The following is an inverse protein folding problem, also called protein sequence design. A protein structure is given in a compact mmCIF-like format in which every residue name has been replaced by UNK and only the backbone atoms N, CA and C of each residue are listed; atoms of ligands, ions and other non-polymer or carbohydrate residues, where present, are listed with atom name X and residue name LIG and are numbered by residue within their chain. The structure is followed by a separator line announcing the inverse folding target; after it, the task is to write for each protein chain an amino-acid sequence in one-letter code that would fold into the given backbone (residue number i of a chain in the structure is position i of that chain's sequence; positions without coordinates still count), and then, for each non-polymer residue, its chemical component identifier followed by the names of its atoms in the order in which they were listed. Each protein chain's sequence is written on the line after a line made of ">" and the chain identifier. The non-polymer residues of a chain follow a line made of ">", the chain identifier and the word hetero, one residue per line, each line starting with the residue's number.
data_IF_870795744841
#
_entry.id   IF_870795744841
#
_cell.length_a   1.000
_cell.length_b   1.000
_cell.length_c   1.000
_cell.angle_alpha   90.00
_cell.angle_beta   90.00
_cell.angle_gamma   90.00
#
_symmetry.space_group_name_H-M   'P 1'
#
loop_
_entity.id
_entity.type
_entity.pdbx_description
1 polymer ?
#
# COMPACT_ATOMS: atom_id res chain seq x y z
N UNK A 1 12.92 11.51 17.84
CA UNK A 1 12.11 10.89 18.77
C UNK A 1 11.20 11.87 19.13
N UNK A 2 10.49 12.70 19.08
CA UNK A 2 9.23 13.27 20.06
C UNK A 2 8.03 12.98 20.28
N UNK A 3 7.92 12.22 21.46
CA UNK A 3 6.91 11.89 22.23
C UNK A 3 5.74 12.84 22.09
N UNK A 4 5.31 12.56 20.85
CA UNK A 4 3.48 13.52 21.20
C UNK A 4 2.71 12.53 22.35
N UNK A 5 2.66 12.74 23.55
CA UNK A 5 1.93 12.49 25.03
C UNK A 5 0.85 13.74 24.42
N UNK A 6 -0.30 13.34 23.39
CA UNK A 6 -1.62 14.28 23.45
C UNK A 6 -2.20 12.85 24.26
N UNK A 7 -2.54 13.90 25.52
CA UNK A 7 -3.72 13.55 26.58
C UNK A 7 -4.60 13.81 25.74
N UNK A 8 -5.17 12.58 24.89
CA UNK A 8 -6.77 12.61 24.10
C UNK A 8 -7.59 12.10 25.10
N UNK A 9 -8.62 12.11 25.71
CA UNK A 9 -9.86 11.43 26.22
C UNK A 9 -9.92 10.22 24.84
N UNK A 10 -9.30 8.85 25.30
CA UNK A 10 -9.32 8.03 23.97
C UNK A 10 -11.06 7.58 24.63
N UNK A 11 -11.40 7.74 23.33
CA UNK A 11 -12.94 7.75 22.97
C UNK A 11 -13.23 5.81 23.34
N UNK A 12 -14.50 5.47 24.03
CA UNK A 12 -14.93 4.10 24.69
C UNK A 12 -14.59 3.13 23.08
N UNK A 13 -15.17 3.64 22.05
CA UNK A 13 -14.66 2.71 20.74
C UNK A 13 -13.24 2.48 20.55
N UNK A 14 -12.50 3.72 20.76
CA UNK A 14 -10.55 3.69 20.27
C UNK A 14 -10.46 2.22 21.91
N UNK A 15 -10.84 2.47 22.67
CA UNK A 15 -10.21 2.07 23.51
C UNK A 15 -10.63 0.33 23.46
N UNK A 16 -11.82 -0.17 23.30
CA UNK A 16 -12.28 -0.94 22.58
C UNK A 16 -11.56 -1.89 21.73
N UNK A 17 -11.08 -1.16 20.46
CA UNK A 17 -9.86 -1.28 19.27
C UNK A 17 -9.10 -1.42 19.88
N UNK A 18 -8.63 -0.77 20.80
CA UNK A 18 -7.03 -1.07 21.53
C UNK A 18 -7.10 -2.58 22.08
N UNK A 19 -7.56 -2.89 22.84
CA UNK A 19 -7.70 -4.10 23.28
C UNK A 19 -8.19 -5.63 22.36
N UNK A 20 -8.66 -4.95 21.77
CA UNK A 20 -9.24 -6.08 20.57
C UNK A 20 -8.00 -6.57 19.37
N UNK A 21 -7.39 -5.32 19.18
CA UNK A 21 -6.09 -5.40 18.55
C UNK A 21 -4.79 -6.27 19.26
N UNK A 22 -4.92 -5.45 20.78
CA UNK A 22 -3.74 -6.45 21.69
C UNK A 22 -4.23 -7.97 21.79
N UNK A 23 -5.25 -8.44 21.57
CA UNK A 23 -5.74 -9.68 21.24
C UNK A 23 -5.52 -10.49 20.06
N UNK A 24 -5.53 -9.68 18.72
CA UNK A 24 -4.77 -10.15 17.91
C UNK A 24 -3.42 -9.95 18.05
N UNK A 25 -2.52 -8.99 18.16
CA UNK A 25 -1.03 -8.88 18.39
C UNK A 25 -0.78 -10.84 18.99
N UNK A 26 -1.31 -10.89 20.48
CA UNK A 26 -1.58 -11.97 21.32
C UNK A 26 -1.42 -13.35 20.18
N UNK A 27 -2.20 -13.06 19.44
CA UNK A 27 -2.62 -14.69 18.43
C UNK A 27 -1.52 -14.42 17.48
N UNK A 28 -1.41 -13.72 17.02
CA UNK A 28 0.19 -13.21 16.43
C UNK A 28 1.45 -13.80 16.59
N UNK A 29 1.32 -13.89 18.10
CA UNK A 29 2.79 -14.57 18.83
C UNK A 29 3.33 -13.18 19.58
N UNK A 30 2.66 -12.29 19.65
CA UNK A 30 3.40 -11.23 20.84
C UNK A 30 3.73 -11.46 22.01
N UNK A 31 4.61 -11.37 22.75
CA UNK A 31 4.43 -11.42 24.47
C UNK A 31 3.39 -10.50 25.00
N UNK A 32 3.88 -10.95 26.27
CA UNK A 32 2.25 -9.97 27.22
C UNK A 32 2.75 -8.97 27.47
N UNK A 33 3.03 -7.92 27.19
CA UNK A 33 3.74 -6.54 26.99
C UNK A 33 2.45 -5.54 26.75
N UNK A 34 2.47 -4.60 27.60
CA UNK A 34 1.83 -3.05 27.05
C UNK A 34 1.48 -2.69 25.75
N UNK A 35 0.86 -2.23 24.86
CA UNK A 35 0.71 -1.94 24.03
C UNK A 35 1.04 -0.70 24.05
N UNK A 36 1.67 -0.12 22.55
CA UNK A 36 2.20 1.26 22.40
C UNK A 36 1.58 1.66 20.62
N UNK A 37 0.61 2.94 21.13
CA UNK A 37 -0.02 3.08 19.88
C UNK A 37 1.05 4.08 19.21
N UNK A 38 1.28 3.58 17.50
CA UNK A 38 2.82 3.83 16.65
C UNK A 38 1.62 5.10 15.85
N UNK A 39 0.12 4.94 15.60
CA UNK A 39 -0.30 5.90 14.96
C UNK A 39 -1.62 5.56 15.18
N UNK A 40 -2.47 7.06 15.19
CA UNK A 40 -3.72 6.96 15.48
C UNK A 40 -4.14 8.11 14.75
N UNK A 41 -5.14 7.77 13.63
CA UNK A 41 -5.61 8.81 12.77
C UNK A 41 -7.31 8.06 12.49
N UNK A 42 -8.10 9.58 12.60
CA UNK A 42 -9.42 9.24 12.46
C UNK A 42 -10.17 7.64 11.44
N UNK A 43 -8.75 7.46 10.78
CA UNK A 43 -9.90 5.85 10.00
C UNK A 43 -8.71 5.12 10.40
N UNK A 44 -7.35 5.04 10.54
CA UNK A 44 -6.77 3.76 10.81
C UNK A 44 -5.68 4.03 12.26
N UNK A 45 -5.52 2.82 13.12
CA UNK A 45 -4.93 2.74 14.48
C UNK A 45 -3.96 1.63 14.22
N UNK A 46 -2.40 1.95 14.52
CA UNK A 46 -1.69 1.26 14.79
C UNK A 46 -1.13 1.02 15.67
N UNK A 47 -0.96 -0.03 16.28
CA UNK A 47 -0.73 -0.36 17.46
C UNK A 47 0.85 -1.74 17.66
N UNK A 48 2.01 -1.55 18.57
CA UNK A 48 3.21 -2.47 18.95
C UNK A 48 2.95 -3.26 19.65
N UNK A 49 3.09 -4.66 19.90
CA UNK A 49 2.81 -5.07 20.87
C UNK A 49 4.42 -6.08 21.04
N UNK A 50 5.28 -5.54 21.93
CA UNK A 50 6.32 -6.17 21.67
C UNK A 50 7.40 -6.18 20.13
N UNK A 51 7.38 -7.65 19.87
CA UNK A 51 8.04 -7.67 18.40
C UNK A 51 6.81 -7.34 17.24
N UNK A 52 5.41 -7.66 17.74
CA UNK A 52 4.20 -7.44 16.45
C UNK A 52 3.61 -5.88 16.23
N UNK A 53 3.46 -5.68 15.55
CA UNK A 53 2.53 -4.79 14.76
C UNK A 53 1.58 -4.95 14.32
N UNK A 54 0.07 -4.29 15.25
CA UNK A 54 -1.16 -4.76 14.30
C UNK A 54 -1.67 -3.43 14.03
N UNK A 55 -2.38 -3.48 12.85
CA UNK A 55 -2.87 -2.64 12.04
C UNK A 55 -4.52 -2.52 11.90
N UNK A 56 -5.61 -1.86 12.24
CA UNK A 56 -6.82 -1.37 11.98
C UNK A 56 -7.12 -1.06 10.86
N UNK A 57 -7.50 -1.36 9.79
CA UNK A 57 -7.07 -0.51 8.12
C UNK A 57 -8.97 -0.08 8.29
N UNK A 58 -9.05 1.04 7.35
CA UNK A 58 -10.27 2.03 7.89
C UNK A 58 -11.46 1.00 7.19
N UNK A 59 -12.87 1.47 8.14
CA UNK A 59 -14.02 0.41 7.96
C UNK A 59 -14.35 -0.05 6.52
N UNK A 60 -14.27 0.97 5.46
CA UNK A 60 -14.30 0.90 4.16
C UNK A 60 -13.49 -0.26 3.21
N UNK A 61 -12.60 -0.45 3.76
CA UNK A 61 -11.38 -1.38 3.29
C UNK A 61 -12.18 -2.78 2.80
N UNK A 62 -11.84 -3.16 1.40
CA UNK A 62 -12.44 -3.84 0.86
C UNK A 62 -11.56 -5.84 1.34
N UNK A 63 -11.78 -6.09 2.21
CA UNK A 63 -11.33 -7.04 2.57
C UNK A 63 -10.79 -8.21 1.88
N UNK A 64 -11.69 -8.60 0.35
CA UNK A 64 -11.25 -9.97 -0.17
C UNK A 64 -9.97 -8.88 -1.16
N UNK A 65 -10.06 -7.85 -1.19
CA UNK A 65 -9.03 -7.20 -2.07
C UNK A 65 -7.49 -6.90 -1.27
N UNK A 66 -7.88 -6.48 -0.01
CA UNK A 66 -6.63 -7.27 1.09
C UNK A 66 -5.96 -8.18 1.48
N UNK A 67 -6.97 -9.24 1.41
CA UNK A 67 -6.51 -10.59 1.65
C UNK A 67 -5.92 -11.45 0.42
N UNK A 68 -5.98 -10.62 -1.00
CA UNK A 68 -5.23 -10.87 -1.88
C UNK A 68 -3.51 -10.68 -2.30
N UNK A 69 -3.45 -8.83 -1.55
CA UNK A 69 -2.87 -8.21 -1.08
C UNK A 69 -2.08 -9.28 0.05
N UNK A 70 -2.28 -9.26 0.69
CA UNK A 70 -1.84 -10.11 1.98
C UNK A 70 -0.87 -11.68 1.42
N UNK A 71 -1.91 -12.42 0.79
CA UNK A 71 -1.65 -13.51 -0.01
C UNK A 71 -0.21 -13.32 -0.59
N UNK A 72 -0.27 -12.26 -1.36
CA UNK A 72 1.22 -11.84 -2.45
C UNK A 72 1.76 -11.97 -1.85
N UNK A 73 1.88 -10.72 -0.67
CA UNK A 73 3.12 -10.45 0.04
C UNK A 73 3.28 -11.79 1.28
N UNK A 74 3.00 -12.77 1.05
CA UNK A 74 3.60 -14.15 1.68
C UNK A 74 4.45 -14.88 0.95
N UNK A 75 4.15 -15.00 0.21
CA UNK A 75 4.47 -15.46 -1.17
C UNK A 75 6.10 -15.64 -0.77
N UNK A 76 7.09 -16.47 -1.48
CA UNK A 76 8.43 -16.37 -1.69
C UNK A 76 8.89 -15.40 -2.65
N UNK A 77 8.10 -15.08 -3.34
CA UNK A 77 8.53 -14.11 -4.60
C UNK A 77 8.87 -12.36 -3.97
N UNK A 78 8.18 -12.45 -3.32
CA UNK A 78 8.50 -10.97 -2.59
C UNK A 78 9.14 -11.17 -1.36
N UNK A 79 9.56 -12.27 -0.87
CA UNK A 79 10.81 -11.76 -0.01
C UNK A 79 12.05 -11.23 -0.09
N UNK A 80 12.48 -10.20 1.25
CA UNK A 80 13.74 -9.58 0.64
C UNK A 80 13.00 -8.02 0.05
N UNK A 81 11.83 -8.33 0.06
CA UNK A 81 10.86 -6.94 -1.05
C UNK A 81 9.92 -6.33 0.32
N UNK A 82 8.67 -7.17 0.38
CA UNK A 82 7.90 -6.78 0.95
C UNK A 82 8.23 -7.25 2.51
N UNK A 83 7.82 -7.06 3.90
CA UNK A 83 7.61 -7.40 5.00
C UNK A 83 6.71 -8.71 4.84
N UNK A 84 6.59 -9.77 5.11
CA UNK A 84 5.54 -10.64 5.27
C UNK A 84 4.75 -10.35 6.64
N UNK A 85 3.78 -10.40 6.32
CA UNK A 85 2.18 -11.07 7.22
C UNK A 85 2.57 -11.92 8.27
N UNK A 86 2.33 -11.46 9.58
CA UNK A 86 1.88 -12.31 10.35
C UNK A 86 1.07 -13.06 10.42
N UNK A 87 0.39 -14.59 10.17
CA UNK A 87 -0.98 -14.62 10.86
C UNK A 87 -1.80 -14.87 12.12
N UNK A 88 -2.86 -14.49 12.28
CA UNK A 88 -3.61 -14.84 13.51
C UNK A 88 -4.24 -15.64 13.93
N UNK A 89 -3.69 -16.72 14.70
CA UNK A 89 -4.02 -17.70 14.45
C UNK A 89 -3.92 -18.56 12.89
N UNK A 90 -4.87 -19.05 12.21
CA UNK A 90 -4.87 -19.66 11.57
C UNK A 90 -5.57 -18.54 9.93
N UNK A 91 -5.22 -17.66 9.93
CA UNK A 91 -5.61 -16.79 9.56
C UNK A 91 -4.88 -15.13 9.19
N UNK A 92 -4.65 -14.90 7.85
CA UNK A 92 -3.70 -13.52 7.77
C UNK A 92 -4.25 -12.21 7.94
N UNK A 93 -5.74 -12.36 8.65
CA UNK A 93 -6.17 -10.99 8.92
C UNK A 93 -8.15 -11.42 9.87
N UNK A 94 -7.88 -10.79 10.60
CA UNK A 94 -9.26 -10.85 11.75
C UNK A 94 -10.33 -9.98 11.14
N UNK A 95 -11.25 -9.34 11.73
CA UNK A 95 -12.35 -8.61 11.44
C UNK A 95 -13.00 -8.22 12.74
N UNK A 96 -12.91 -7.36 13.60
CA UNK A 96 -13.26 -7.13 14.50
C UNK A 96 -13.73 -5.50 15.31
N UNK A 97 -14.41 -4.78 16.06
CA UNK A 97 -15.02 -3.55 16.38
C UNK A 97 -15.44 -2.83 14.71
N UNK A 98 -15.88 -3.54 13.86
CA UNK A 98 -15.94 -3.31 12.25
C UNK A 98 -14.89 -2.81 11.46
N UNK A 99 -13.79 -3.28 11.73
CA UNK A 99 -12.45 -3.00 11.09
C UNK A 99 -12.01 -4.18 10.89
N UNK A 100 -11.27 -4.32 9.80
CA UNK A 100 -10.09 -5.40 9.11
C UNK A 100 -8.27 -5.38 9.96
N UNK A 101 -8.03 -6.32 10.83
CA UNK A 101 -7.00 -6.30 11.33
C UNK A 101 -5.81 -6.98 10.97
N UNK A 102 -4.58 -6.52 10.67
CA UNK A 102 -4.03 -7.93 9.83
C UNK A 102 -2.66 -7.39 11.18
N UNK A 103 -1.64 -8.35 11.35
CA UNK A 103 -0.30 -8.19 12.14
C UNK A 103 0.69 -8.53 11.17
N UNK A 104 2.04 -7.70 11.66
CA UNK A 104 3.22 -7.71 10.78
C UNK A 104 4.35 -7.91 12.02
N UNK A 105 6.05 -8.42 11.99
CA UNK A 105 6.81 -8.08 12.96
C UNK A 105 6.93 -6.28 12.81
N UNK A 106 7.72 -6.27 13.73
CA UNK A 106 7.97 -4.74 14.20
C UNK A 106 9.50 -4.67 13.35
N UNK A 107 9.77 -3.61 12.21
CA UNK A 107 10.59 -3.20 11.77
C UNK A 107 11.00 -2.02 11.97
N UNK A 108 12.53 -1.12 12.20
CA UNK A 108 12.32 0.33 12.32
C UNK A 108 12.25 0.93 11.36
N UNK A 109 11.47 2.11 11.51
CA UNK A 109 11.07 2.41 10.82
C UNK A 109 12.33 3.97 10.15
N UNK A 110 11.83 4.36 8.88
CA UNK A 110 12.97 5.58 8.78
C UNK A 110 12.44 6.53 9.55
N UNK A 111 13.57 7.17 10.29
CA UNK A 111 13.92 8.37 11.02
C UNK A 111 13.39 9.80 10.25
N UNK A 112 12.11 10.15 10.81
CA UNK A 112 11.59 11.27 10.00
C UNK A 112 12.53 12.63 10.54
N UNK A 113 13.09 12.53 11.83
CA UNK A 113 14.26 13.74 12.20
C UNK A 113 15.63 13.77 11.55
N UNK A 114 15.79 13.17 10.50
CA UNK A 114 17.33 12.55 9.87
C UNK A 114 17.15 12.65 9.01
N UNK A 115 16.40 13.56 7.85
CA UNK A 115 16.59 13.50 6.13
C UNK A 115 17.49 12.76 5.62
N UNK A 116 18.30 13.44 6.04
CA UNK A 116 20.05 13.17 5.58
C UNK A 116 19.76 11.75 4.62
N UNK A 117 20.43 10.75 6.34
CA UNK A 117 19.89 9.71 6.28
C UNK A 117 18.87 8.59 5.42
N UNK A 118 18.04 9.28 4.83
CA UNK A 118 16.86 8.37 4.70
C UNK A 118 17.51 7.71 3.56
N UNK A 119 17.10 6.39 3.03
CA UNK A 119 17.41 5.29 2.38
C UNK A 119 16.96 5.72 1.22
N UNK A 120 17.56 6.12 0.12
CA UNK A 120 16.70 6.27 -1.26
C UNK A 120 17.19 5.39 -2.29
N UNK A 121 18.52 5.19 -2.10
CA UNK A 121 18.69 4.16 -2.90
C UNK A 121 18.23 2.81 -2.97
N UNK A 122 18.38 2.24 -1.26
CA UNK A 122 17.59 1.00 -1.23
C UNK A 122 16.02 0.92 -1.28
N UNK A 123 15.48 2.24 -1.03
CA UNK A 123 13.57 2.59 -1.64
C UNK A 123 13.91 2.02 -2.91
N UNK A 124 14.46 2.97 -4.25
CA UNK A 124 14.68 2.23 -5.32
C UNK A 124 15.12 1.27 -5.37
N UNK A 125 16.08 0.43 -5.31
CA UNK A 125 16.27 -0.82 -5.77
C UNK A 125 15.07 -1.61 -4.86
N UNK A 126 14.62 -1.87 -4.15
CA UNK A 126 13.38 -2.59 -3.44
C UNK A 126 12.06 -2.29 -4.45
N UNK A 127 12.18 -0.62 -5.38
CA UNK A 127 11.01 -0.60 -5.93
C UNK A 127 11.08 -0.98 -7.58
N UNK A 128 12.61 -1.37 -7.80
CA UNK A 128 12.73 -1.59 -8.95
C UNK A 128 12.84 -3.00 -8.97
N UNK A 129 13.13 -4.02 -8.03
CA UNK A 129 12.99 -5.40 -7.62
C UNK A 129 11.55 -5.49 -7.46
N UNK A 130 10.28 -4.65 -7.31
CA UNK A 130 9.02 -5.06 -6.60
C UNK A 130 8.44 -5.29 -8.33
N UNK A 131 8.67 -4.09 -9.49
CA UNK A 131 8.06 -3.59 -10.83
C UNK A 131 8.72 -4.87 -11.18
N UNK A 132 9.91 -5.83 -11.17
CA UNK A 132 10.25 -6.88 -11.80
C UNK A 132 9.88 -8.06 -11.72
N UNK A 133 8.99 -8.05 -10.33
CA UNK A 133 8.09 -9.54 -10.44
C UNK A 133 7.12 -9.85 -11.54
N UNK A 134 6.88 -11.16 -12.35
CA UNK A 134 6.46 -11.75 -12.69
C UNK A 134 4.42 -10.84 -12.93
N UNK A 135 3.96 -10.53 -13.90
CA UNK A 135 2.66 -9.85 -13.86
C UNK A 135 1.57 -10.61 -13.19
N UNK A 136 0.75 -10.34 -13.12
CA UNK A 136 -0.69 -11.37 -12.76
C UNK A 136 -0.72 -11.49 -14.06
N UNK A 137 -1.29 -12.93 -14.15
CA UNK A 137 -2.00 -13.31 -15.65
C UNK A 137 0.15 -14.34 -15.92
N UNK A 138 0.77 -14.40 -15.12
CA UNK A 138 2.45 -15.42 -15.35
C UNK A 138 1.58 -16.53 -15.21
N UNK A 139 1.96 -17.60 -15.58
CA UNK A 139 1.88 -19.06 -14.86
C UNK A 139 2.33 -19.17 -13.49
N UNK A 140 3.79 -18.88 -13.22
CA UNK A 140 4.15 -19.00 -11.93
C UNK A 140 3.42 -17.83 -11.17
N UNK A 141 2.33 -17.36 -11.04
CA UNK A 141 2.06 -16.56 -9.91
C UNK A 141 0.46 -17.50 -9.64
N UNK A 142 0.01 -18.07 -10.79
CA UNK A 142 -0.99 -18.63 -10.86
C UNK A 142 -0.61 -20.33 -9.92
N UNK A 143 0.81 -20.79 -10.31
CA UNK A 143 0.85 -22.47 -9.15
C UNK A 143 1.15 -22.16 -7.85
N UNK A 144 1.34 -20.95 -7.23
CA UNK A 144 1.52 -20.65 -6.40
C UNK A 144 0.36 -20.58 -5.56
N UNK A 145 -1.05 -20.44 -6.10
CA UNK A 145 -2.61 -20.93 -5.29
C UNK A 145 -2.36 -22.60 -5.00
N UNK A 146 -2.50 -22.24 -3.81
CA UNK A 146 -2.47 -24.57 -3.65
C UNK A 146 -3.73 -24.63 -4.57
N UNK A 147 -4.17 -25.98 -4.97
CA UNK A 147 -5.29 -26.47 -5.51
C UNK A 147 -6.70 -26.25 -4.01
N UNK A 148 -7.84 -26.26 -5.06
CA UNK A 148 -8.71 -25.90 -3.70
C UNK A 148 -8.73 -28.04 -3.60
N UNK A 149 -8.59 -28.27 -2.31
CA UNK A 149 -8.42 -29.69 -1.93
C UNK A 149 -7.61 -30.17 -1.54
N UNK A 150 -6.57 -30.01 -0.97
CA UNK A 150 -5.50 -30.46 -0.59
C UNK A 150 -5.68 -30.52 1.64
N UNK A 151 -5.41 -31.35 1.89
CA UNK A 151 -6.23 -31.23 3.41
C UNK A 151 -4.16 -31.10 3.82
N UNK A 152 -4.01 -30.24 4.76
CA UNK A 152 -2.88 -30.61 5.19
C UNK A 152 -2.74 -31.81 6.02
N UNK A 153 -1.48 -32.70 5.15
CA UNK A 153 -1.32 -34.07 6.00
C UNK A 153 -1.57 -33.69 7.02
N UNK A 154 -2.12 -34.01 8.15
CA UNK A 154 -1.56 -34.83 9.75
C UNK A 154 -0.76 -35.60 9.78
N UNK A 155 -0.09 -34.96 10.69
CA UNK A 155 1.24 -36.11 11.10
C UNK A 155 0.62 -36.98 12.36
N UNK A 156 1.09 -38.16 11.11
CA UNK A 156 1.28 -39.79 11.51
C UNK A 156 1.16 -40.95 10.30
N UNK A 157 2.51 -41.23 10.44
CA UNK A 157 2.83 -42.33 9.54
C UNK A 157 2.84 -43.55 10.11
N UNK A 158 2.70 -45.16 9.54
CA UNK A 158 3.11 -45.13 8.23
C UNK A 158 2.39 -46.75 7.98
N UNK A 159 2.34 -46.93 6.51
CA UNK A 159 2.17 -48.49 5.84
C UNK A 159 1.06 -48.49 5.35
N UNK A 160 0.82 -48.51 4.24
CA UNK A 160 -0.53 -49.83 3.02
C UNK A 160 -0.14 -51.22 3.56
N UNK A 161 -0.90 -52.26 3.15
CA UNK A 161 -2.14 -51.99 1.94
C UNK A 161 -3.43 -52.28 1.76
N UNK A 162 -4.47 -51.99 1.02
CA UNK A 162 -5.75 -52.19 0.37
C UNK A 162 -6.77 -53.29 0.96
N UNK A 163 -7.79 -53.07 1.12
CA UNK A 163 -8.50 -53.89 0.91
C UNK A 163 -9.89 -53.06 0.35
N UNK A 164 -10.59 -53.92 -0.88
CA UNK A 164 -12.00 -54.10 -1.09
C UNK A 164 -13.04 -53.80 -0.58
N UNK A 165 -13.99 -53.03 -0.67
CA UNK A 165 -15.18 -52.78 0.27
C UNK A 165 -16.17 -54.01 -0.03
N UNK A 166 -17.20 -54.12 1.61
CA UNK A 166 -18.27 -55.15 2.12
C UNK A 166 -19.42 -53.75 1.27
N UNK A 167 -20.54 -54.23 0.43
CA UNK A 167 -21.90 -53.40 -0.12
C UNK A 167 -22.99 -53.66 0.85
N UNK A 168 -23.89 -52.21 1.11
CA UNK A 168 -24.99 -52.56 1.92
C UNK A 168 -25.42 -52.07 3.25
N UNK A 169 -26.03 -51.14 3.23
CA UNK A 169 -26.82 -50.44 4.11
C UNK A 169 -27.46 -49.31 4.16
N UNK A 170 -28.89 -48.82 3.33
CA UNK A 170 -29.11 -48.11 2.90
C UNK A 170 -29.55 -46.76 4.17
N UNK A 171 -28.78 -45.62 3.61
CA UNK A 171 -29.42 -44.20 4.82
C UNK A 171 -30.08 -43.25 3.52
N UNK A 172 -31.38 -42.73 4.11
CA UNK A 172 -32.88 -42.05 3.71
C UNK A 172 -32.10 -40.99 3.02
N UNK A 173 -32.46 -40.49 2.01
CA UNK A 173 -32.73 -38.79 1.42
C UNK A 173 -33.57 -38.09 2.54
N UNK A 174 -32.62 -36.97 2.71
CA UNK A 174 -33.23 -35.71 2.73
C UNK A 174 -32.78 -34.31 3.55
N UNK A 175 -32.10 -33.60 2.85
CA UNK A 175 -31.50 -32.44 3.37
C UNK A 175 -31.14 -31.17 2.56
N UNK A 176 -31.12 -30.44 1.33
CA UNK A 176 -30.11 -29.83 1.05
C UNK A 176 -31.30 -28.74 1.23
N UNK A 177 -30.89 -27.64 1.95
CA UNK A 177 -30.63 -26.16 1.03
C UNK A 177 -29.64 -25.68 1.59
N UNK A 178 -28.65 -25.44 0.21
CA UNK A 178 -28.20 -23.69 -0.19
C UNK A 178 -27.34 -23.13 1.00
N UNK A 179 -26.00 -23.75 1.04
CA UNK A 179 -24.86 -22.78 0.71
C UNK A 179 -24.41 -22.33 -0.43
N UNK A 180 -24.86 -21.57 -0.91
CA UNK A 180 -24.07 -21.28 -2.09
C UNK A 180 -22.05 -21.63 -1.38
N UNK A 181 -22.11 -22.61 -1.79
CA UNK A 181 -20.58 -23.08 -2.25
C UNK A 181 -20.11 -21.93 -2.68
N UNK A 182 -19.52 -20.83 -2.53
CA UNK A 182 -18.81 -19.49 -2.83
C UNK A 182 -16.96 -20.03 -3.55
N UNK A 183 -17.43 -21.32 -4.27
CA UNK A 183 -16.33 -21.46 -4.96
C UNK A 183 -15.47 -19.96 -5.60
N UNK A 184 -14.67 -19.42 -4.78
CA UNK A 184 -13.42 -18.49 -5.10
C UNK A 184 -13.18 -18.48 -6.55
N UNK A 185 -14.05 -18.05 -7.72
CA UNK A 185 -13.69 -18.00 -9.28
C UNK A 185 -12.24 -18.06 -9.48
N UNK A 186 -12.04 -18.84 -10.22
CA UNK A 186 -10.46 -19.42 -10.86
C UNK A 186 -10.37 -18.02 -11.52
N UNK A 187 -8.66 -17.41 -10.87
CA UNK A 187 -8.14 -15.82 -11.72
C UNK A 187 -8.62 -14.86 -10.88
N UNK A 188 -8.67 -14.43 -9.95
CA UNK A 188 -8.79 -12.94 -9.33
C UNK A 188 -7.54 -12.50 -10.03
N UNK A 189 -7.20 -11.44 -10.90
CA UNK A 189 -6.18 -10.51 -11.23
C UNK A 189 -6.32 -9.58 -9.81
N UNK A 190 -5.17 -8.86 -9.25
CA UNK A 190 -4.47 -8.42 -8.66
C UNK A 190 -5.30 -7.30 -8.77
N UNK A 191 -5.47 -6.90 -7.72
CA UNK A 191 -6.36 -5.51 -7.79
C UNK A 191 -5.52 -4.33 -8.27
N UNK A 192 -6.59 -2.83 -8.99
CA UNK A 192 -5.42 -1.98 -9.19
C UNK A 192 -5.10 -1.44 -8.11
N UNK A 193 -3.93 -0.82 -8.62
CA UNK A 193 -2.75 0.25 -7.80
C UNK A 193 -3.85 1.19 -7.54
N UNK A 194 -3.77 1.77 -5.69
CA UNK A 194 -4.32 2.84 -5.25
C UNK A 194 -3.60 4.45 -6.17
N UNK A 195 -2.99 4.81 -7.00
CA UNK A 195 -2.17 5.74 -7.99
C UNK A 195 -3.35 7.09 -8.14
N UNK A 196 -3.66 6.70 -9.63
CA UNK A 196 -5.52 8.02 -9.52
C UNK A 196 -6.28 8.05 -8.68
N UNK A 197 -6.44 7.11 -8.12
CA UNK A 197 -7.53 6.79 -7.34
C UNK A 197 -7.42 7.41 -5.80
N UNK A 198 -6.08 7.67 -5.30
CA UNK A 198 -5.66 8.43 -4.27
C UNK A 198 -6.12 10.12 -4.28
N UNK A 199 -5.68 10.31 -5.50
CA UNK A 199 -5.50 11.96 -6.42
C UNK A 199 -7.66 12.31 -6.52
N UNK A 200 -8.18 11.37 -6.68
CA UNK A 200 -9.47 12.07 -6.65
C UNK A 200 -10.26 11.54 -5.03
N UNK A 201 -9.51 10.98 -4.19
CA UNK A 201 -9.45 10.84 -2.88
C UNK A 201 -9.08 12.06 -2.56
N UNK A 202 -8.04 12.54 -2.08
CA UNK A 202 -7.52 13.63 -1.90
C UNK A 202 -8.27 14.66 -1.90
N UNK A 203 -8.24 14.84 -3.59
CA UNK A 203 -9.37 16.70 -4.22
C UNK A 203 -10.65 16.42 -3.36
N UNK A 204 -11.48 14.77 -3.32
CA UNK A 204 -13.24 15.13 -2.37
C UNK A 204 -12.67 15.73 -1.08
N UNK A 205 -11.82 14.88 -0.43
CA UNK A 205 -11.19 15.52 1.06
C UNK A 205 -10.73 16.94 0.99
N UNK A 206 -10.28 17.26 0.39
CA UNK A 206 -10.27 19.12 0.07
C UNK A 206 -11.53 19.50 -0.01
N UNK A 207 -12.59 19.67 -1.16
CA UNK A 207 -13.79 19.91 -1.09
C UNK A 207 -14.58 19.82 0.24
N UNK A 208 -14.33 18.39 0.68
CA UNK A 208 -14.73 18.52 2.24
C UNK A 208 -14.58 19.24 3.25
N UNK A 209 -13.48 19.56 3.17
CA UNK A 209 -12.59 20.09 4.21
C UNK A 209 -13.29 22.04 4.42
N UNK A 210 -13.10 22.46 5.65
CA UNK A 210 -13.37 23.93 5.83
C UNK A 210 -11.57 24.61 5.71
N UNK A 211 -11.53 24.87 4.60
CA UNK A 211 -10.07 25.59 4.70
C UNK A 211 -9.85 26.74 4.71
N UNK A 212 -8.81 27.40 5.61
CA UNK A 212 -8.75 28.82 5.99
C UNK A 212 -8.31 29.21 4.87
N UNK A 213 -7.40 29.30 3.88
CA UNK A 213 -6.54 29.99 2.47
C UNK A 213 -7.46 29.23 1.63
N UNK A 214 -8.43 30.31 1.16
CA UNK A 214 -9.20 30.14 -0.07
C UNK A 214 -8.60 30.02 -1.57
N UNK A 215 -7.50 31.19 -1.56
CA UNK A 215 -6.96 31.16 -2.18
C UNK A 215 -6.04 29.90 -2.53
N UNK A 216 -5.02 29.22 -2.06
CA UNK A 216 -4.05 28.01 -2.26
C UNK A 216 -5.04 27.06 -2.67
N UNK A 217 -6.79 26.86 -1.62
CA UNK A 217 -7.49 25.71 -2.55
C UNK A 217 -7.47 26.41 -4.11
N UNK A 218 -7.92 27.16 -4.06
CA UNK A 218 -8.74 27.42 -5.92
C UNK A 218 -7.44 27.30 -6.51
N UNK A 219 -5.68 27.29 -6.47
CA UNK A 219 -4.85 27.13 -6.68
C UNK A 219 -4.59 25.69 -7.15
N UNK A 220 -5.13 24.98 -6.00
CA UNK A 220 -4.71 23.27 -5.85
C UNK A 220 -6.19 22.85 -7.51
N UNK A 221 -7.35 23.39 -6.74
CA UNK A 221 -8.56 22.87 -8.17
C UNK A 221 -8.16 23.30 -9.70
N UNK A 222 -7.71 24.58 -9.65
CA UNK A 222 -7.47 24.74 -10.68
C UNK A 222 -6.32 24.14 -11.52
N UNK A 223 -4.80 23.34 -11.06
CA UNK A 223 -3.54 22.31 -11.20
C UNK A 223 -4.95 21.42 -11.37
N UNK A 224 -5.34 20.43 -10.51
CA UNK A 224 -6.10 19.46 -10.72
C UNK A 224 -7.02 19.27 -11.92
N UNK A 225 -7.45 20.38 -12.63
CA UNK A 225 -8.74 20.67 -13.63
C UNK A 225 -7.75 20.60 -15.09
N UNK A 226 -6.43 20.89 -15.06
CA UNK A 226 -5.65 20.96 -15.93
C UNK A 226 -4.44 19.34 -16.18
N UNK A 227 -5.00 18.45 -15.38
CA UNK A 227 -4.48 17.16 -15.78
C UNK A 227 -5.20 16.86 -17.26
N UNK A 228 -4.20 16.00 -17.72
CA UNK A 228 -5.19 14.44 -18.78
C UNK A 228 -5.68 14.30 -18.18
N UNK A 229 -7.23 13.79 -19.79
CA UNK A 229 -7.82 13.01 -19.11
C UNK A 229 -7.81 11.72 -18.87
N UNK A 230 -6.96 11.29 -19.62
CA UNK A 230 -5.50 9.82 -19.49
C UNK A 230 -5.54 9.68 -17.91
N UNK A 231 -5.91 10.64 -17.27
CA UNK A 231 -5.46 10.50 -15.51
C UNK A 231 -7.04 10.12 -15.16
N UNK A 232 -8.22 10.77 -15.43
CA UNK A 232 -9.52 10.74 -15.46
C UNK A 232 -10.32 9.28 -15.48
N UNK A 233 -9.78 8.52 -16.26
CA UNK A 233 -10.61 7.61 -16.97
C UNK A 233 -9.76 6.09 -16.69
N UNK A 234 -10.25 5.27 -15.69
CA UNK A 234 -9.91 4.01 -15.51
C UNK A 234 -9.68 3.64 -17.06
N UNK A 235 -8.41 2.82 -17.64
CA UNK A 235 -8.83 2.16 -18.76
C UNK A 235 -9.41 0.91 -19.18
N UNK A 236 -10.78 1.63 -19.62
CA UNK A 236 -11.33 0.74 -20.10
C UNK A 236 -10.26 0.10 -21.92
N UNK A 237 -10.50 -1.45 -21.40
CA UNK A 237 -9.88 -1.78 -22.89
C UNK A 237 -9.92 -1.56 -23.82
N UNK A 238 -9.75 -0.14 -24.50
CA UNK A 238 -9.87 0.48 -25.64
C UNK A 238 -8.68 -0.14 -26.68
N UNK A 239 -8.37 -1.27 -27.25
CA UNK A 239 -7.87 -1.89 -28.64
C UNK A 239 -6.66 -0.82 -29.13
N UNK A 240 -5.57 -0.59 -28.08
CA UNK A 240 -4.14 0.12 -28.41
C UNK A 240 -3.58 -1.16 -28.62
N UNK A 241 -2.88 -1.44 -29.51
CA UNK A 241 -1.54 -2.56 -30.16
C UNK A 241 -0.76 -2.58 -28.71
N UNK A 242 -0.67 -3.76 -28.43
CA UNK A 242 0.42 -4.65 -27.43
C UNK A 242 1.32 -3.81 -27.09
N UNK A 243 2.38 -3.01 -27.89
CA UNK A 243 3.49 -2.45 -28.04
C UNK A 243 3.25 -1.29 -27.43
N UNK A 244 1.96 -0.36 -27.47
CA UNK A 244 1.45 0.98 -26.98
C UNK A 244 0.74 0.70 -25.43
N UNK A 245 0.48 -0.10 -25.40
CA UNK A 245 -0.12 -0.30 -23.91
C UNK A 245 0.96 -0.11 -23.04
N UNK A 246 0.33 0.33 -21.94
CA UNK A 246 1.27 0.94 -20.91
C UNK A 246 1.54 -0.61 -19.51
N UNK A 247 3.14 -0.55 -20.17
CA UNK A 247 3.70 -1.58 -19.04
C UNK A 247 3.18 -1.49 -17.69
N UNK A 248 1.93 -2.76 -17.41
CA UNK A 248 1.50 -2.93 -16.01
C UNK A 248 2.07 -3.74 -15.65
N UNK A 249 2.93 -3.30 -14.50
CA UNK A 249 3.31 -4.67 -13.56
C UNK A 249 2.97 -4.42 -12.00
N UNK A 250 3.83 -4.99 -11.28
CA UNK A 250 3.21 -4.97 -9.72
C UNK A 250 3.63 -4.04 -9.19
N UNK A 251 2.97 -2.88 -8.64
CA UNK A 251 3.38 -1.56 -7.94
C UNK A 251 3.04 -1.35 -6.29
N UNK A 252 3.70 -0.68 -5.83
CA UNK A 252 3.04 -0.39 -4.73
C UNK A 252 2.12 0.28 -4.45
N UNK A 253 1.84 1.33 -5.00
CA UNK A 253 0.72 2.18 -5.37
C UNK A 253 0.40 3.26 -4.77
N UNK A 254 1.08 3.63 -3.39
CA UNK A 254 1.13 4.81 -2.49
C UNK A 254 2.52 4.86 -1.79
N UNK A 255 4.03 4.64 -2.64
CA UNK A 255 5.14 4.04 -1.79
C UNK A 255 5.35 6.04 -1.71
N UNK A 256 5.99 5.85 -0.16
CA UNK A 256 7.15 6.91 0.37
C UNK A 256 7.95 6.48 1.29
N UNK A 257 8.84 7.36 1.61
CA UNK A 257 9.69 6.54 2.88
C UNK A 257 9.21 6.09 3.91
N UNK A 258 8.13 6.50 4.60
CA UNK A 258 7.51 6.52 5.90
C UNK A 258 7.34 4.90 5.55
N UNK A 259 6.92 4.31 4.76
CA UNK A 259 6.69 2.77 4.05
C UNK A 259 7.96 1.57 3.81
N UNK A 260 8.86 2.71 4.68
CA UNK A 260 10.07 1.25 4.64
C UNK A 260 10.26 1.36 5.86
N UNK A 261 11.02 -0.50 6.61
CA UNK A 261 11.32 -0.45 7.77
C UNK A 261 12.49 -1.62 7.87
N UNK A 262 13.42 -0.96 8.32
CA UNK A 262 14.59 -1.71 8.33
C UNK A 262 14.19 -3.63 9.01
N UNK A 263 14.26 -4.32 8.94
CA UNK A 263 14.33 -5.51 9.04
C UNK A 263 14.93 -5.95 10.34
N UNK A 264 14.89 -6.70 11.51
CA UNK A 264 15.50 -7.33 12.74
C UNK A 264 16.75 -8.09 11.92
N UNK A 265 18.13 -7.91 13.25
CA UNK A 265 19.44 -8.41 13.12
C UNK A 265 19.14 -9.61 11.94
N UNK A 266 18.49 -10.87 12.09
CA UNK A 266 18.46 -11.72 11.55
C UNK A 266 17.89 -11.83 10.17
N UNK A 267 17.51 -10.96 9.37
CA UNK A 267 17.74 -10.16 8.08
C UNK A 267 18.55 -9.29 8.06
N UNK A 268 19.47 -9.52 8.42
CA UNK A 268 21.01 -8.52 8.25
C UNK A 268 20.42 -6.81 8.12
N UNK A 269 19.50 -6.20 8.76
CA UNK A 269 19.01 -5.13 8.73
C UNK A 269 18.78 -4.50 7.77
N UNK A 270 18.00 -5.35 6.83
CA UNK A 270 17.81 -5.19 5.52
C UNK A 270 16.57 -4.06 5.31
N UNK A 271 16.07 -3.03 4.43
CA UNK A 271 15.06 -2.31 4.28
C UNK A 271 14.14 -3.43 3.62
N UNK A 272 12.79 -3.58 3.53
CA UNK A 272 11.62 -3.62 3.54
C UNK A 272 10.10 -2.48 3.11
N UNK A 273 9.64 -3.16 1.98
CA UNK A 273 8.49 -2.37 1.76
C UNK A 273 7.16 -3.19 3.12
N UNK A 274 6.25 -1.85 2.89
CA UNK A 274 4.99 -2.47 4.18
C UNK A 274 3.87 -1.07 3.24
N UNK A 275 3.08 -1.32 4.50
CA UNK A 275 2.19 -0.52 4.19
C UNK A 275 1.72 -0.99 2.58
N UNK A 276 0.81 -2.29 2.41
CA UNK A 276 0.13 -2.95 1.22
C UNK A 276 -0.89 -2.63 0.70
N UNK A 277 -1.68 -1.48 1.13
CA UNK A 277 -3.12 -1.55 1.16
C UNK A 277 -3.20 -1.21 0.17
N UNK A 278 -2.63 -0.84 -0.73
CA UNK A 278 -2.53 -0.70 -2.34
C UNK A 278 -1.72 -0.38 -3.32
N UNK A 279 -1.42 -1.90 -3.10
CA UNK A 279 -0.65 -2.85 -3.89
C UNK A 279 -1.31 -3.54 -4.97
N UNK A 280 -0.59 -3.34 -6.30
CA UNK A 280 -2.19 -4.08 -7.17
C UNK A 280 -1.20 -3.93 -8.44
N UNK A 281 -2.06 -4.06 -9.76
CA UNK A 281 -1.59 -3.88 -10.67
C UNK A 281 -1.59 -2.67 -11.54
N UNK A 282 -0.56 -1.78 -12.02
CA UNK A 282 -0.52 -0.57 -12.32
C UNK A 282 0.54 -0.02 -13.00
N UNK A 283 0.79 1.44 -13.61
CA UNK A 283 1.70 1.90 -14.28
C UNK A 283 3.17 2.38 -13.39
N UNK A 284 4.67 1.15 -13.30
CA UNK A 284 5.24 1.52 -11.98
C UNK A 284 5.70 3.00 -11.99
N UNK A 285 5.65 3.80 -12.95
CA UNK A 285 5.63 5.27 -13.05
C UNK A 285 5.07 5.77 -11.35
N UNK A 286 3.93 5.33 -10.81
CA UNK A 286 3.52 6.10 -9.99
C UNK A 286 3.93 5.95 -8.50
N UNK A 287 4.55 4.98 -8.31
CA UNK A 287 5.37 4.52 -7.59
C UNK A 287 7.21 5.71 -7.38
N UNK A 288 7.24 6.07 -8.57
CA UNK A 288 8.32 7.10 -8.55
C UNK A 288 7.96 8.57 -8.77
N UNK A 289 6.73 8.92 -8.46
CA UNK A 289 5.96 9.84 -9.11
C UNK A 289 5.88 10.95 -7.43
N UNK A 290 5.81 10.67 -6.13
CA UNK A 290 6.02 11.47 -5.13
C UNK A 290 7.45 11.80 -5.09
N UNK A 291 8.64 10.73 -5.28
CA UNK A 291 9.48 11.20 -5.09
C UNK A 291 10.19 12.72 -6.74
N UNK A 292 9.51 12.19 -7.63
CA UNK A 292 9.60 13.17 -8.78
C UNK A 292 8.67 14.62 -7.96
N UNK A 293 7.81 14.49 -7.91
CA UNK A 293 7.11 15.52 -7.29
C UNK A 293 7.62 16.18 -6.43
N UNK A 294 8.11 15.84 -5.50
CA UNK A 294 8.54 16.47 -4.30
C UNK A 294 10.13 17.55 -5.11
N UNK A 295 10.90 16.52 -6.22
CA UNK A 295 12.03 17.28 -7.01
C UNK A 295 11.69 18.36 -7.91
N UNK A 296 10.78 18.47 -8.59
CA UNK A 296 9.83 19.53 -9.22
C UNK A 296 9.17 20.40 -8.60
N UNK A 297 8.68 20.06 -6.80
CA UNK A 297 8.44 20.90 -6.14
C UNK A 297 9.56 21.66 -5.66
N UNK A 298 10.97 21.49 -5.46
CA UNK A 298 12.07 21.86 -5.11
C UNK A 298 11.76 21.76 -3.56
N UNK A 299 11.62 20.73 -3.12
CA UNK A 299 11.69 19.98 -2.11
C UNK A 299 12.79 18.88 -1.70
N UNK A 300 12.72 18.24 -2.72
CA UNK A 300 14.16 17.43 -2.80
C UNK A 300 14.93 17.71 -3.38
N UNK A 301 16.43 17.64 -3.41
CA UNK A 301 17.42 17.63 -3.59
C UNK A 301 18.30 17.50 -5.04
N UNK A 302 18.30 17.85 -5.88
CA UNK A 302 19.07 17.61 -6.83
C UNK A 302 19.58 16.61 -7.15
N UNK A 303 20.74 16.59 -5.94
CA UNK A 303 21.73 14.89 -5.71
C UNK A 303 20.88 13.81 -5.02
N UNK A 304 19.65 14.09 -4.45
CA UNK A 304 19.07 12.68 -4.17
C UNK A 304 18.16 12.30 -4.86
N UNK A 305 17.20 13.38 -5.31
CA UNK A 305 17.11 12.69 -7.20
C UNK A 305 17.49 12.01 -7.69
N UNK A 306 19.14 12.51 -8.53
CA UNK A 306 19.63 11.70 -9.13
C UNK A 306 20.37 10.28 -8.59
N UNK A 307 20.76 10.35 -7.21
CA UNK A 307 21.14 8.89 -6.99
C UNK A 307 19.26 8.33 -6.55
N UNK A 308 18.68 7.91 -6.46
CA UNK A 308 17.31 7.62 -6.22
C UNK A 308 16.98 7.19 -7.46
N UNK A 309 17.32 7.46 -8.90
CA UNK A 309 17.15 7.59 -10.30
C UNK A 309 18.06 6.66 -10.68
N UNK A 310 19.32 7.00 -10.66
CA UNK A 310 20.27 5.71 -10.95
C UNK A 310 20.22 4.56 -9.86
N UNK A 311 20.09 4.81 -8.71
CA UNK A 311 19.93 3.65 -8.15
C UNK A 311 18.89 2.66 -8.69
N UNK A 312 17.06 3.08 -9.01
CA UNK A 312 16.81 2.56 -9.71
C UNK A 312 16.70 2.01 -10.94
N UNK A 313 17.72 2.83 -12.06
CA UNK A 313 18.16 2.00 -13.06
C UNK A 313 18.97 0.96 -13.49
N UNK A 314 19.80 1.06 -12.25
CA UNK A 314 20.63 0.45 -11.94
C UNK A 314 20.22 -1.16 -11.55
N UNK A 315 19.34 -1.24 -10.69
CA UNK A 315 18.25 -2.11 -10.61
C UNK A 315 17.49 -2.82 -11.53
N UNK A 316 17.63 -2.41 -12.72
CA UNK A 316 16.86 -2.77 -13.80
C UNK A 316 15.56 -2.43 -13.98
N UNK A 317 15.18 -1.11 -12.81
CA UNK A 317 13.97 -0.60 -12.83
C UNK A 317 13.07 -0.19 -14.43
N UNK A 318 12.08 -0.31 -14.55
CA UNK A 318 11.36 -0.09 -15.83
C UNK A 318 10.29 0.87 -15.92
N UNK A 319 9.92 1.59 -14.81
CA UNK A 319 9.05 3.00 -15.14
C UNK A 319 9.60 4.17 -15.94
N UNK A 320 10.99 4.29 -16.31
CA UNK A 320 11.64 5.14 -16.20
C UNK A 320 12.49 4.66 -17.81
N UNK A 321 12.70 5.24 -19.19
CA UNK A 321 13.69 5.15 -19.89
C UNK A 321 15.17 4.55 -19.23
N UNK A 322 15.54 3.71 -19.94
CA UNK A 322 16.74 3.16 -19.06
C UNK A 322 17.87 4.25 -19.29
N UNK A 323 18.17 5.28 -20.31
CA UNK A 323 18.65 6.57 -20.18
C UNK A 323 18.17 7.30 -21.43
N UNK A 324 18.14 8.59 -21.14
CA UNK A 324 17.50 9.90 -21.90
C UNK A 324 16.52 10.25 -20.33
N UNK A 325 15.52 11.06 -20.68
CA UNK A 325 14.26 11.78 -20.32
C UNK A 325 13.45 11.45 -19.45
N UNK A 326 13.73 10.91 -18.26
CA UNK A 326 12.76 10.76 -17.19
C UNK A 326 11.20 11.31 -17.28
N UNK A 327 10.95 12.57 -17.91
CA UNK A 327 10.05 13.20 -17.49
C UNK A 327 8.77 12.42 -18.35
N UNK A 328 9.57 12.01 -19.61
CA UNK A 328 8.60 11.46 -20.44
C UNK A 328 7.54 9.89 -19.71
N UNK A 329 7.68 9.91 -18.99
CA UNK A 329 7.20 8.75 -18.31
C UNK A 329 6.05 9.80 -16.62
N UNK A 330 7.65 10.57 -16.38
CA UNK A 330 7.13 11.12 -15.04
C UNK A 330 6.85 12.48 -14.94
N UNK A 331 6.46 12.90 -15.80
CA UNK A 331 5.64 14.39 -16.25
C UNK A 331 4.08 14.46 -15.30
N UNK A 332 3.02 13.33 -16.20
CA UNK A 332 1.94 13.54 -15.35
C UNK A 332 1.37 12.73 -14.38
N UNK A 333 2.07 11.79 -13.47
CA UNK A 333 2.22 10.54 -12.56
C UNK A 333 3.03 12.35 -11.42
N UNK A 334 3.70 12.77 -11.51
CA UNK A 334 4.54 13.41 -10.72
C UNK A 334 3.70 14.70 -10.38
N UNK A 335 3.21 15.52 -11.53
CA UNK A 335 2.15 16.37 -11.50
C UNK A 335 0.73 16.17 -10.82
N UNK A 336 0.17 15.03 -11.09
CA UNK A 336 -1.21 14.85 -10.27
C UNK A 336 -0.80 14.43 -9.05
N UNK A 337 0.44 13.62 -8.44
CA UNK A 337 1.09 13.57 -6.95
C UNK A 337 1.16 14.82 -6.08
N UNK A 338 1.75 15.68 -6.92
CA UNK A 338 1.99 17.77 -6.43
C UNK A 338 0.37 17.71 -5.86
N UNK A 339 -0.46 18.02 -6.87
CA UNK A 339 -1.86 17.96 -6.34
C UNK A 339 -2.06 17.50 -5.46
N UNK A 340 -2.20 16.32 -5.58
CA UNK A 340 -2.56 15.53 -4.12
C UNK A 340 -2.01 15.74 -2.83
N UNK A 341 -0.81 16.06 -2.45
CA UNK A 341 0.22 16.25 -1.66
C UNK A 341 -0.24 17.86 -1.44
N UNK A 342 -0.62 18.75 -1.95
CA UNK A 342 -1.03 20.16 -1.52
C UNK A 342 -2.30 20.43 -1.15
N UNK A 343 -3.54 18.88 -2.09
CA UNK A 343 -4.61 18.95 -1.16
C UNK A 343 -5.29 18.18 0.06
N UNK A 344 -4.02 17.15 0.37
CA UNK A 344 -3.55 16.59 1.88
C UNK A 344 -3.22 17.68 2.96
N UNK A 345 -2.10 18.75 2.34
CA UNK A 345 -2.01 19.21 3.43
C UNK A 345 -2.50 20.56 3.45
N UNK A 346 -3.09 21.13 2.67
CA UNK A 346 -4.39 22.36 3.06
C UNK A 346 -5.82 22.02 4.29
N UNK A 347 -6.12 20.16 3.81
CA UNK A 347 -6.68 19.13 4.82
C UNK A 347 -6.35 19.39 6.47
N UNK A 348 -4.63 19.00 6.49
CA UNK A 348 -4.31 18.78 7.55
C UNK A 348 -4.50 19.83 8.09
N UNK A 349 -3.87 21.15 7.85
CA UNK A 349 -3.59 22.55 8.28
C UNK A 349 -4.88 23.03 8.79
N UNK A 350 -6.03 22.98 7.84
CA UNK A 350 -7.18 23.50 8.12
C UNK A 350 -7.50 22.40 9.58
N UNK A 351 -6.99 21.32 9.59
CA UNK A 351 -7.70 20.50 11.16
C UNK A 351 -6.80 20.85 12.02
N UNK A 352 -5.67 21.05 11.68
CA UNK A 352 -4.95 21.74 12.86
C UNK A 352 -5.07 23.06 13.07
N UNK A 353 -5.83 23.56 12.48
CA UNK A 353 -5.51 24.76 12.36
C UNK A 353 -4.46 25.36 12.73
N UNK A 354 -3.63 25.49 11.58
CA UNK A 354 -2.19 26.06 11.60
C UNK A 354 -2.35 26.48 10.53
N UNK A 355 -1.24 27.40 10.11
CA UNK A 355 -0.96 27.80 9.01
C UNK A 355 -0.01 27.00 8.17
N UNK A 356 0.11 27.06 6.54
CA UNK A 356 0.86 26.27 5.88
C UNK A 356 2.54 26.91 5.70
N UNK A 357 2.91 25.81 6.25
CA UNK A 357 4.30 26.27 6.33
C UNK A 357 5.66 25.92 4.60
N UNK A 358 6.79 26.09 5.20
CA UNK A 358 7.43 26.16 3.97
C UNK A 358 7.21 24.81 3.24
N UNK A 359 7.18 23.91 3.45
CA UNK A 359 6.98 22.83 2.48
C UNK A 359 5.25 22.75 1.89
N UNK A 360 4.81 23.10 2.84
CA UNK A 360 3.22 23.15 2.26
C UNK A 360 3.21 24.33 0.92
N UNK A 361 3.36 25.55 1.72
CA UNK A 361 3.65 26.82 0.37
C UNK A 361 4.62 26.29 -1.07
N UNK A 362 5.68 25.29 -0.39
CA UNK A 362 6.12 24.39 -1.84
C UNK A 362 5.44 23.75 -2.96
N UNK A 363 4.32 22.82 -2.12
CA UNK A 363 3.19 22.46 -2.84
C UNK A 363 2.62 23.00 -3.49
N UNK A 364 1.91 23.73 -3.03
CA UNK A 364 0.86 25.00 -3.31
C UNK A 364 1.53 25.59 -4.47
N UNK A 365 2.77 26.21 -4.46
CA UNK A 365 3.43 26.62 -5.35
C UNK A 365 3.84 25.49 -7.06
N UNK A 366 4.11 24.64 -6.64
CA UNK A 366 4.12 23.69 -7.82
C UNK A 366 2.59 23.54 -8.49
N UNK A 367 1.55 23.32 -7.94
CA UNK A 367 0.46 23.33 -7.97
C UNK A 367 -0.14 24.67 -8.94
N UNK A 368 0.84 26.10 -8.50
CA UNK A 368 0.51 27.22 -9.43
C UNK A 368 1.51 26.83 -10.74
N UNK A 369 2.35 26.35 -11.21
CA UNK A 369 3.06 26.18 -12.13
C UNK A 369 2.51 25.29 -13.24
N UNK A 370 1.76 24.57 -12.14
CA UNK A 370 1.16 23.44 -13.10
C UNK A 370 -0.30 24.02 -13.58
N UNK A 371 -1.11 24.81 -13.21
CA UNK A 371 -2.02 25.03 -13.28
C UNK A 371 -1.83 26.65 -14.27
N UNK A 372 -0.61 27.61 -14.56
CA UNK A 372 -0.29 28.11 -15.86
C UNK A 372 0.29 27.36 -16.78
N UNK A 373 1.68 26.56 -16.95
CA UNK A 373 1.99 25.66 -17.89
C UNK A 373 0.44 25.27 -18.75
N UNK A 374 -0.50 24.97 -18.44
CA UNK A 374 -1.45 24.72 -19.18
C UNK A 374 -2.14 25.75 -20.17
N UNK A 375 -1.72 26.61 -19.97
CA UNK A 375 -2.70 28.16 -21.02
C UNK A 375 -1.94 28.74 -21.97
N UNK A 376 -0.75 28.04 -21.85
CA UNK A 376 1.04 28.75 -22.85
C UNK A 376 0.62 26.98 -24.32
N UNK A 377 0.25 26.28 -23.81
CA UNK A 377 -0.07 25.46 -24.69
C UNK A 377 -1.33 25.49 -25.69
#
# INVERSE_FOLDING_TARGET
>A
MTRVRIDRETTSSTAELIEVMTAAAARAGAAAVPPTVLTERADVLVLRVGAVVVKAHPAETDAAALLSRLRLASTPLTHGILLPPLPIGDALHTHAAGRTITAWRYGEPVDPDDPDAAPWEAAATLLARLHALPRAGDPLLARLHPPPGHDLPEAGDPLLPRLHPPPGHDLPEAGDPLLPRLHPPPGHDLPEAGGPARVHRAMRRLREAEVTDRAAETVVCQAFAVLPESFAAAPESAGLPESAAPRRTLVHGDFHLGQLVRADRADAGRWRLIDIDDLGSGDPAWDLARPAALFAAGILEPVTWLRFLDAYRAAGGVAVPREGDEWIALDTPARAVAVQAAALALVAAAREKRELDDLDTALVDACRRIATASVIS
#
